data_IF_562654893864
#
_entry.id   IF_562654893864
#
_cell.length_a   1.000
_cell.length_b   1.000
_cell.length_c   1.000
_cell.angle_alpha   90.00
_cell.angle_beta   90.00
_cell.angle_gamma   90.00
#
_symmetry.space_group_name_H-M   'P 1'
#
loop_
_entity.id
_entity.type
_entity.pdbx_description
1 polymer ?
#
# COMPACT_ATOMS: atom_id res chain seq x y z
N UNK A 1 -7.01 -44.32 10.10
CA UNK A 1 -5.35 -44.32 10.56
C UNK A 1 -4.84 -42.80 9.96
N UNK A 2 -4.56 -42.46 8.58
CA UNK A 2 -4.39 -41.27 7.85
C UNK A 2 -4.80 -39.66 8.72
N UNK A 3 -6.07 -39.85 8.52
CA UNK A 3 -7.10 -39.32 9.72
C UNK A 3 -6.67 -38.78 10.74
N UNK A 4 -6.06 -39.89 11.50
CA UNK A 4 -5.85 -39.11 12.87
C UNK A 4 -4.31 -38.62 13.16
N UNK A 5 -3.27 -39.16 11.82
CA UNK A 5 -2.04 -38.28 11.84
C UNK A 5 -2.41 -36.81 11.36
N UNK A 6 -3.50 -36.22 10.95
CA UNK A 6 -3.61 -35.23 10.23
C UNK A 6 -5.12 -34.66 11.60
N UNK A 7 -5.57 -34.90 12.53
CA UNK A 7 -6.49 -34.63 13.36
C UNK A 7 -6.27 -33.53 13.90
N UNK A 8 -4.76 -32.60 14.01
CA UNK A 8 -4.72 -31.48 14.17
C UNK A 8 -4.25 -30.40 13.05
N UNK A 9 -4.53 -30.68 11.71
CA UNK A 9 -4.10 -30.00 10.69
C UNK A 9 -2.94 -29.64 10.65
N UNK A 10 -1.70 -30.26 11.21
CA UNK A 10 -0.70 -30.40 11.23
C UNK A 10 -0.08 -29.79 9.42
N UNK A 11 0.98 -29.18 9.52
CA UNK A 11 1.95 -29.68 7.78
C UNK A 11 2.63 -30.88 7.48
N UNK A 12 2.50 -31.18 6.21
CA UNK A 12 3.33 -32.48 5.46
C UNK A 12 4.33 -33.08 6.41
N UNK A 13 5.05 -31.71 6.54
CA UNK A 13 6.73 -32.48 7.46
C UNK A 13 6.39 -33.10 8.96
N UNK A 14 5.52 -32.48 9.64
CA UNK A 14 5.07 -32.91 11.11
C UNK A 14 4.15 -33.99 10.98
N UNK A 15 3.22 -34.18 10.23
CA UNK A 15 2.57 -35.36 9.37
C UNK A 15 2.96 -36.69 9.49
N UNK A 16 4.48 -36.60 8.58
CA UNK A 16 5.56 -37.82 8.26
C UNK A 16 6.64 -37.68 9.23
N UNK A 17 6.86 -37.16 10.36
CA UNK A 17 7.38 -37.60 11.10
C UNK A 17 6.52 -38.33 12.57
N UNK A 18 5.90 -37.95 13.07
CA UNK A 18 4.70 -38.54 13.40
C UNK A 18 4.55 -39.85 13.03
N UNK A 19 4.09 -40.00 11.76
CA UNK A 19 4.09 -41.23 11.09
C UNK A 19 4.92 -42.12 11.37
N UNK A 20 6.33 -41.57 11.23
CA UNK A 20 7.32 -42.55 11.14
C UNK A 20 7.87 -42.51 12.45
N UNK A 21 7.29 -41.98 13.67
CA UNK A 21 7.82 -43.21 15.09
C UNK A 21 6.71 -43.44 15.31
N UNK A 22 5.54 -43.96 14.48
CA UNK A 22 4.44 -44.71 15.07
C UNK A 22 4.44 -46.18 14.14
N UNK A 23 4.46 -45.87 12.61
CA UNK A 23 3.70 -46.98 12.23
C UNK A 23 4.57 -46.74 10.60
N UNK A 24 4.58 -47.98 9.79
CA UNK A 24 5.14 -47.68 8.31
C UNK A 24 4.25 -48.54 7.18
N UNK A 25 4.32 -48.00 6.04
CA UNK A 25 4.10 -48.98 5.23
C UNK A 25 4.26 -48.71 3.59
N UNK A 26 4.48 -49.35 2.68
CA UNK A 26 5.09 -48.71 1.32
C UNK A 26 4.30 -47.93 1.18
N UNK A 27 4.77 -46.12 1.02
CA UNK A 27 4.13 -45.25 0.20
C UNK A 27 3.35 -44.06 1.48
N UNK A 28 3.67 -44.58 2.43
CA UNK A 28 2.83 -43.70 3.69
C UNK A 28 3.01 -42.40 3.55
N UNK A 29 4.15 -42.02 3.07
CA UNK A 29 4.45 -40.26 2.81
C UNK A 29 3.55 -39.79 1.21
N UNK A 30 3.32 -41.08 0.76
CA UNK A 30 2.69 -40.15 -0.51
C UNK A 30 0.87 -39.91 0.20
N UNK A 31 0.60 -41.12 0.73
CA UNK A 31 -0.59 -40.88 1.10
C UNK A 31 -0.87 -39.71 2.50
N UNK A 32 -0.43 -39.33 3.05
CA UNK A 32 -0.26 -38.49 3.64
C UNK A 32 0.19 -36.79 3.08
N UNK A 33 0.64 -36.75 2.13
CA UNK A 33 1.03 -35.91 1.11
C UNK A 33 -1.00 -35.57 0.73
N UNK A 34 -1.14 -36.77 0.11
CA UNK A 34 -2.56 -36.73 -0.79
C UNK A 34 -3.92 -36.28 0.10
N UNK A 35 -3.56 -36.80 1.45
CA UNK A 35 -4.87 -36.69 2.48
C UNK A 35 -4.59 -34.73 2.64
N UNK A 36 -3.43 -34.62 2.81
CA UNK A 36 -2.97 -33.41 3.62
C UNK A 36 -3.39 -32.06 2.34
N UNK A 37 -3.32 -32.50 1.16
CA UNK A 37 -3.67 -31.62 -0.19
C UNK A 37 -4.71 -31.94 -0.40
N UNK A 38 -5.78 -33.24 -0.31
CA UNK A 38 -7.26 -32.80 -0.84
C UNK A 38 -7.74 -32.33 0.62
N UNK A 39 -7.34 -31.84 1.92
CA UNK A 39 -7.95 -31.49 3.02
C UNK A 39 -8.73 -29.92 2.67
N UNK A 40 -10.00 -29.64 2.50
CA UNK A 40 -10.50 -28.17 2.05
C UNK A 40 -10.24 -27.52 3.69
N UNK A 41 -9.99 -28.10 4.85
CA UNK A 41 -9.83 -26.97 5.72
C UNK A 41 -8.04 -26.22 6.34
N UNK A 42 -7.38 -27.19 5.53
CA UNK A 42 -6.13 -26.75 5.15
C UNK A 42 -5.84 -25.80 3.91
N UNK A 43 -6.76 -26.26 3.09
CA UNK A 43 -7.00 -25.13 1.89
C UNK A 43 -7.17 -23.69 2.42
N UNK A 44 -8.73 -23.74 3.24
CA UNK A 44 -9.16 -22.34 3.24
C UNK A 44 -8.10 -21.40 4.57
N UNK A 45 -7.49 -21.95 5.10
CA UNK A 45 -6.49 -21.40 6.42
C UNK A 45 -4.77 -21.45 5.98
N UNK A 46 -4.90 -21.81 4.79
CA UNK A 46 -3.91 -21.90 4.64
C UNK A 46 -2.96 -20.30 4.16
N UNK A 47 -1.61 -20.27 4.06
CA UNK A 47 -1.08 -18.90 4.28
C UNK A 47 -1.46 -18.35 3.28
N UNK A 48 -0.85 -16.92 2.62
CA UNK A 48 -0.86 -16.29 1.57
C UNK A 48 0.16 -16.22 0.90
N UNK A 49 -0.48 -16.45 -0.30
CA UNK A 49 0.86 -16.37 -1.89
C UNK A 49 1.93 -15.40 -1.68
N UNK A 50 3.15 -15.62 -1.69
CA UNK A 50 3.87 -14.65 -2.29
C UNK A 50 4.00 -13.48 -3.00
N UNK A 51 4.47 -12.39 -2.98
CA UNK A 51 3.87 -11.45 -4.07
C UNK A 51 4.66 -11.84 -5.14
N UNK A 52 4.42 -10.81 -6.15
CA UNK A 52 4.80 -11.04 -7.79
C UNK A 52 5.52 -9.90 -7.72
N UNK A 53 7.02 -10.23 -8.64
CA UNK A 53 7.48 -9.17 -9.08
C UNK A 53 6.91 -8.25 -9.31
N UNK A 54 7.63 -6.31 -8.36
CA UNK A 54 7.12 -5.53 -8.54
C UNK A 54 7.31 -4.88 -10.64
N UNK A 55 6.04 -4.60 -11.25
CA UNK A 55 5.93 -3.91 -12.20
C UNK A 55 5.94 -2.76 -12.14
N UNK A 56 7.39 -2.32 -12.88
CA UNK A 56 7.28 -0.80 -12.86
C UNK A 56 6.38 0.15 -13.63
N UNK A 57 5.98 1.26 -13.26
CA UNK A 57 5.15 2.66 -14.19
C UNK A 57 6.19 3.13 -15.21
N UNK A 58 6.15 3.32 -16.20
CA UNK A 58 6.94 4.51 -16.86
C UNK A 58 7.24 5.79 -15.79
N UNK A 59 8.17 6.22 -15.76
CA UNK A 59 8.58 7.24 -15.06
C UNK A 59 7.67 8.29 -15.64
N UNK A 60 7.28 9.91 -15.45
CA UNK A 60 6.86 10.30 -15.94
C UNK A 60 8.57 11.32 -16.42
N UNK A 61 8.24 11.81 -18.01
CA UNK A 61 9.93 12.65 -18.37
C UNK A 61 9.98 14.08 -17.79
N UNK A 62 8.81 14.54 -17.49
CA UNK A 62 8.73 16.13 -16.70
C UNK A 62 7.36 16.54 -15.71
N UNK A 63 7.90 17.31 -15.28
CA UNK A 63 6.94 18.18 -14.16
C UNK A 63 5.50 18.03 -14.41
N UNK A 64 4.59 17.62 -13.79
CA UNK A 64 2.97 17.80 -13.76
C UNK A 64 2.38 17.23 -15.27
N UNK A 65 3.31 15.93 -16.17
CA UNK A 65 3.07 15.35 -16.79
C UNK A 65 2.08 14.34 -15.90
N UNK A 66 2.22 13.61 -15.41
CA UNK A 66 1.14 12.35 -14.47
C UNK A 66 1.25 12.75 -12.73
N UNK A 67 0.13 12.97 -12.43
CA UNK A 67 -0.39 13.14 -11.13
C UNK A 67 -1.04 12.15 -10.49
N UNK A 68 -1.24 12.49 -9.11
CA UNK A 68 -2.08 11.07 -8.36
C UNK A 68 -2.62 11.97 -7.52
N UNK A 69 -4.04 11.46 -7.48
CA UNK A 69 -5.29 12.36 -6.86
C UNK A 69 -5.58 10.65 -5.53
N UNK A 70 -6.27 11.69 -4.22
CA UNK A 70 -6.54 10.95 -2.99
C UNK A 70 -7.39 11.61 -2.54
N UNK A 71 -7.96 11.02 -1.44
CA UNK A 71 -8.85 12.32 -0.36
C UNK A 71 -7.99 11.41 0.92
N UNK A 72 -7.78 12.43 1.30
CA UNK A 72 -7.09 12.35 2.92
C UNK A 72 -8.30 13.15 4.04
N UNK A 73 -8.71 12.70 4.63
CA UNK A 73 -9.75 12.85 6.07
C UNK A 73 -8.59 13.19 7.41
N UNK A 74 -8.63 13.99 7.52
CA UNK A 74 -8.12 14.60 9.21
C UNK A 74 -8.62 15.44 9.64
N UNK A 75 -9.29 15.58 11.04
CA UNK A 75 -9.54 16.49 11.83
C UNK A 75 -10.98 17.26 11.65
N UNK A 76 -12.14 16.18 11.00
CA UNK A 76 -13.56 16.33 10.79
C UNK A 76 -12.96 17.22 9.88
N UNK A 77 -11.86 17.16 9.07
CA UNK A 77 -12.55 17.98 7.58
C UNK A 77 -11.24 16.99 6.26
N UNK A 78 -12.15 17.27 4.90
CA UNK A 78 -11.67 16.01 4.15
C UNK A 78 -10.86 17.15 3.18
N UNK A 79 -9.40 16.77 2.92
CA UNK A 79 -8.67 17.10 1.69
C UNK A 79 -8.51 16.72 0.62
N UNK A 80 -8.19 17.27 -0.52
CA UNK A 80 -7.73 16.58 -1.87
C UNK A 80 -6.43 16.75 -2.00
N UNK A 81 -5.97 15.55 -1.74
CA UNK A 81 -4.00 15.28 -2.16
C UNK A 81 -4.08 15.48 -3.40
N UNK A 82 -3.36 15.87 -4.30
CA UNK A 82 -2.56 15.96 -5.11
C UNK A 82 -0.86 15.61 -5.40
N UNK A 83 -0.74 14.59 -6.10
CA UNK A 83 1.07 14.57 -6.12
C UNK A 83 1.38 14.53 -7.62
N UNK A 84 2.56 15.27 -7.78
CA UNK A 84 3.23 14.94 -8.92
C UNK A 84 4.28 13.89 -8.63
N UNK A 85 3.95 12.82 -9.85
CA UNK A 85 5.02 11.42 -9.93
C UNK A 85 6.12 11.84 -10.97
N UNK A 86 6.78 12.93 -11.16
CA UNK A 86 7.89 13.47 -11.21
C UNK A 86 8.83 13.95 -9.92
N UNK A 87 8.27 15.57 -10.11
CA UNK A 87 8.99 16.22 -8.93
C UNK A 87 8.85 15.37 -7.22
N UNK A 88 7.56 14.83 -7.46
CA UNK A 88 7.21 14.74 -5.62
C UNK A 88 6.30 15.42 -4.88
N UNK A 89 5.93 16.91 -5.85
CA UNK A 89 5.24 17.74 -5.43
C UNK A 89 4.03 17.36 -4.49
N UNK A 90 3.48 17.74 -3.50
CA UNK A 90 2.35 17.84 -3.14
C UNK A 90 1.52 18.99 -2.58
N UNK A 91 0.49 19.31 -3.67
CA UNK A 91 -0.57 20.10 -3.36
C UNK A 91 -1.89 19.66 -2.12
N UNK A 92 -2.11 20.43 -1.57
CA UNK A 92 -3.24 19.80 -0.07
C UNK A 92 -4.33 21.29 -0.71
N UNK A 93 -5.78 20.40 -0.76
CA UNK A 93 -6.87 21.46 -0.74
C UNK A 93 -7.77 21.57 0.06
N UNK A 94 -8.15 21.48 0.97
CA UNK A 94 -9.42 21.52 1.66
C UNK A 94 -10.70 21.05 0.81
N UNK A 95 -11.56 20.28 1.24
CA UNK A 95 -12.91 20.04 0.12
C UNK A 95 -13.76 20.15 1.32
N UNK A 96 -15.26 20.57 1.09
CA UNK A 96 -16.21 20.32 2.21
C UNK A 96 -16.78 19.58 1.60
N UNK A 97 -17.13 18.97 0.49
CA UNK A 97 -17.83 17.50 0.04
C UNK A 97 -16.65 16.53 -0.62
N UNK A 98 -16.93 15.26 -0.97
CA UNK A 98 -16.66 14.35 -2.02
C UNK A 98 -17.18 14.10 -3.65
N UNK A 99 -17.87 15.58 -3.84
CA UNK A 99 -18.82 15.14 -4.72
C UNK A 99 -17.86 15.77 -5.83
N UNK A 100 -18.17 15.16 -7.35
CA UNK A 100 -16.92 15.68 -8.49
C UNK A 100 -16.90 16.52 -8.88
N UNK A 101 -17.51 17.80 -8.97
CA UNK A 101 -17.68 19.16 -9.26
C UNK A 101 -16.76 20.01 -7.97
N UNK A 102 -16.79 19.56 -6.83
CA UNK A 102 -15.98 20.26 -5.49
C UNK A 102 -14.41 20.01 -6.64
N UNK A 103 -14.27 18.61 -6.37
CA UNK A 103 -12.65 18.18 -6.93
C UNK A 103 -12.40 18.72 -7.91
N UNK A 104 -13.25 18.70 -9.03
CA UNK A 104 -12.89 19.27 -10.43
C UNK A 104 -12.60 20.98 -10.11
N UNK A 105 -13.68 21.85 -9.50
CA UNK A 105 -13.19 22.94 -9.55
C UNK A 105 -11.64 23.23 -8.62
N UNK A 106 -11.72 22.29 -7.56
CA UNK A 106 -10.18 22.51 -6.90
C UNK A 106 -9.02 21.92 -7.93
N UNK A 107 -9.61 21.06 -9.04
CA UNK A 107 -8.19 20.50 -9.88
C UNK A 107 -8.00 21.94 -10.91
N UNK A 108 -8.97 22.46 -10.98
CA UNK A 108 -8.95 23.78 -11.90
C UNK A 108 -8.32 24.32 -12.05
N UNK A 109 -8.27 24.94 -10.15
CA UNK A 109 -7.41 26.06 -9.89
C UNK A 109 -6.13 25.87 -9.62
N UNK A 110 -5.87 24.51 -9.48
CA UNK A 110 -4.45 23.69 -9.62
C UNK A 110 -3.65 23.70 -10.92
N UNK A 111 -4.45 23.67 -12.15
CA UNK A 111 -4.04 23.35 -13.42
C UNK A 111 -3.92 24.42 -13.75
N UNK A 112 -4.30 25.68 -13.32
CA UNK A 112 -4.28 27.06 -13.86
C UNK A 112 -2.60 27.77 -12.84
N UNK A 113 -2.04 27.12 -11.99
CA UNK A 113 -0.98 26.96 -11.75
C UNK A 113 0.60 26.18 -11.96
N UNK A 114 -0.27 25.42 -13.08
CA UNK A 114 0.83 24.64 -12.87
C UNK A 114 0.98 23.62 -14.19
N UNK A 115 -0.28 23.85 -14.98
CA UNK A 115 -0.44 23.60 -16.29
C UNK A 115 -1.51 22.25 -16.18
N UNK A 116 -2.01 21.45 -17.90
CA UNK A 116 -3.15 20.64 -17.24
C UNK A 116 -2.23 19.04 -17.79
N UNK A 117 -2.20 18.10 -16.87
CA UNK A 117 -1.71 17.17 -16.74
C UNK A 117 -2.10 16.00 -18.01
N UNK A 118 -1.13 14.96 -18.31
CA UNK A 118 -1.89 14.28 -19.59
C UNK A 118 -2.72 12.96 -18.65
N UNK A 119 -1.79 12.54 -17.52
CA UNK A 119 -2.53 11.61 -16.79
C UNK A 119 -3.25 11.97 -15.30
N UNK A 120 -4.08 11.53 -15.30
CA UNK A 120 -4.64 11.46 -13.60
C UNK A 120 -4.66 9.89 -13.36
N UNK A 121 -3.84 9.55 -11.89
CA UNK A 121 -4.44 8.09 -11.29
C UNK A 121 -5.12 8.74 -10.01
N UNK A 122 -6.23 7.74 -10.07
CA UNK A 122 -6.91 7.91 -8.82
C UNK A 122 -7.68 6.93 -8.16
N UNK A 123 -8.45 6.60 -7.67
CA UNK A 123 -9.05 5.16 -6.76
C UNK A 123 -10.57 5.42 -7.65
N UNK A 124 -11.26 4.42 -7.88
CA UNK A 124 -12.19 4.07 -8.61
C UNK A 124 -13.58 4.93 -7.89
N UNK A 125 -13.73 4.73 -6.24
CA UNK A 125 -14.55 5.54 -5.64
C UNK A 125 -13.82 6.76 -4.51
N UNK A 126 -13.82 8.21 -5.05
CA UNK A 126 -15.71 8.62 -5.63
C UNK A 126 -15.38 9.43 -6.90
N UNK A 127 -13.90 8.97 -7.80
CA UNK A 127 -13.65 9.54 -8.52
C UNK A 127 -14.09 9.25 -10.10
N UNK A 128 -15.02 8.23 -10.13
CA UNK A 128 -15.43 7.55 -11.01
C UNK A 128 -16.66 7.68 -11.84
N UNK A 129 -17.63 9.04 -11.74
CA UNK A 129 -18.27 9.60 -11.99
C UNK A 129 -18.42 10.14 -13.19
N UNK A 130 -20.11 10.01 -13.88
CA UNK A 130 -19.67 10.70 -14.90
C UNK A 130 -19.07 12.14 -15.26
N UNK A 131 -19.21 12.87 -14.58
CA UNK A 131 -18.85 14.12 -14.46
C UNK A 131 -17.22 14.25 -15.01
N UNK A 132 -16.73 13.40 -13.95
CA UNK A 132 -15.06 13.21 -13.85
C UNK A 132 -14.79 12.92 -15.16
N UNK A 133 -15.82 11.66 -15.57
CA UNK A 133 -14.82 11.27 -17.21
C UNK A 133 -15.16 12.22 -17.81
N UNK A 134 -16.44 13.05 -18.24
CA UNK A 134 -16.53 14.26 -19.26
C UNK A 134 -15.66 15.22 -19.00
N UNK A 135 -14.75 15.63 -17.90
CA UNK A 135 -14.12 16.32 -17.24
C UNK A 135 -12.76 16.10 -18.14
N UNK A 136 -12.36 14.88 -17.94
CA UNK A 136 -10.95 14.17 -18.38
C UNK A 136 -10.91 14.47 -20.12
N UNK A 137 -12.12 14.03 -20.74
CA UNK A 137 -12.31 13.71 -22.26
C UNK A 137 -12.17 15.55 -22.74
N UNK A 138 -13.18 16.56 -22.70
CA UNK A 138 -13.06 17.66 -22.51
C UNK A 138 -11.62 18.46 -22.22
N UNK A 139 -10.89 18.18 -21.37
CA UNK A 139 -9.51 18.72 -21.27
C UNK A 139 -8.37 17.60 -21.37
N UNK A 140 -8.82 17.06 -22.33
CA UNK A 140 -7.32 15.94 -22.98
C UNK A 140 -6.74 15.18 -21.74
N UNK A 141 -7.51 15.05 -20.92
CA UNK A 141 -6.57 13.78 -19.41
C UNK A 141 -7.31 12.58 -19.87
N UNK A 142 -5.86 11.46 -19.59
CA UNK A 142 -6.28 10.24 -19.16
C UNK A 142 -6.65 10.35 -17.87
N UNK A 143 -7.82 9.42 -17.60
CA UNK A 143 -8.32 9.33 -16.38
C UNK A 143 -7.71 7.85 -15.93
N UNK A 144 -7.21 7.47 -15.34
CA UNK A 144 -6.82 5.69 -14.75
C UNK A 144 -7.16 5.42 -13.64
N UNK A 145 -8.09 4.93 -13.47
CA UNK A 145 -8.66 4.25 -12.14
C UNK A 145 -8.50 3.28 -11.57
N UNK A 146 -7.29 3.08 -10.49
CA UNK A 146 -6.98 1.84 -10.07
C UNK A 146 -7.56 0.79 -9.37
N UNK A 147 -7.60 -0.39 -9.35
CA UNK A 147 -8.74 -1.54 -8.44
C UNK A 147 -8.08 -0.85 -6.47
N UNK A 148 -9.30 -0.73 -6.08
CA UNK A 148 -9.09 -1.14 -4.75
C UNK A 148 -7.93 -2.25 -4.07
N UNK A 149 -8.13 -3.35 -4.57
CA UNK A 149 -6.49 -4.47 -4.84
C UNK A 149 -5.74 -4.63 -5.24
N UNK A 150 -5.16 -3.12 -6.09
CA UNK A 150 -4.10 -3.07 -6.54
C UNK A 150 -3.35 -2.18 -6.30
N UNK A 151 -3.04 -2.06 -4.89
CA UNK A 151 -2.09 -0.71 -3.88
C UNK A 151 -0.84 -1.15 -4.77
N UNK A 152 0.21 -1.94 -5.10
CA UNK A 152 1.27 -1.19 -5.54
C UNK A 152 0.91 -0.15 -7.06
N UNK A 153 0.24 -0.24 -7.63
CA UNK A 153 -0.12 0.97 -8.56
C UNK A 153 -0.69 2.15 -7.91
N UNK A 154 -0.70 2.30 -6.56
CA UNK A 154 -1.10 3.55 -5.93
C UNK A 154 0.06 4.09 -5.02
N UNK A 155 0.77 3.49 -4.48
CA UNK A 155 1.78 3.19 -3.81
C UNK A 155 2.26 4.80 -3.44
N UNK A 156 2.70 5.48 -4.84
CA UNK A 156 2.91 7.01 -4.83
C UNK A 156 1.86 7.52 -4.13
N UNK A 157 0.68 7.80 -4.41
CA UNK A 157 -0.65 8.51 -3.74
C UNK A 157 -0.60 8.07 -2.08
N UNK A 158 -0.79 6.98 -1.93
CA UNK A 158 -0.87 6.28 -0.05
C UNK A 158 0.25 6.62 0.41
N UNK A 159 1.67 6.96 -0.33
CA UNK A 159 2.45 7.62 0.34
C UNK A 159 2.34 8.92 0.76
N UNK A 160 1.99 10.01 -0.42
CA UNK A 160 1.99 11.24 -0.27
C UNK A 160 0.49 11.67 0.70
N UNK A 161 -0.07 11.16 1.02
CA UNK A 161 -1.51 10.87 2.44
C UNK A 161 -1.03 10.54 3.41
N UNK A 162 0.09 9.59 3.38
CA UNK A 162 0.67 9.24 4.51
C UNK A 162 1.59 10.58 5.41
N UNK A 163 2.40 11.10 3.98
CA UNK A 163 3.01 12.87 4.19
C UNK A 163 2.34 13.61 5.24
N UNK A 164 1.09 13.87 3.92
CA UNK A 164 0.39 14.87 4.25
C UNK A 164 -0.35 14.94 6.12
N UNK A 165 -0.62 13.63 6.40
CA UNK A 165 -1.04 13.33 7.47
C UNK A 165 -0.16 13.63 8.45
N UNK A 166 0.52 12.86 8.00
CA UNK A 166 2.27 13.45 9.34
C UNK A 166 2.59 14.44 9.40
N UNK A 167 2.78 15.56 8.19
CA UNK A 167 2.80 16.98 8.53
C UNK A 167 1.74 17.59 8.95
N UNK A 168 0.62 17.58 8.68
CA UNK A 168 -0.68 18.19 9.47
C UNK A 168 -0.94 17.98 10.68
N UNK A 169 -0.67 16.70 10.91
CA UNK A 169 -0.83 16.21 12.31
C UNK A 169 0.14 17.04 13.22
N UNK A 170 1.36 16.96 12.84
CA UNK A 170 2.75 17.43 14.11
C UNK A 170 2.35 19.03 14.12
N UNK A 171 1.92 19.94 12.68
CA UNK A 171 1.66 20.99 12.69
C UNK A 171 0.58 21.68 14.10
N UNK A 172 -0.57 20.61 13.51
CA UNK A 172 -1.20 20.79 14.67
C UNK A 172 -1.35 21.15 16.01
N UNK A 173 -0.34 19.85 16.71
CA UNK A 173 0.17 19.91 17.62
C UNK A 173 0.53 20.53 18.37
N UNK A 174 1.80 20.70 17.32
CA UNK A 174 2.26 22.13 17.46
C UNK A 174 2.04 24.02 17.53
N UNK A 175 0.93 23.61 17.23
CA UNK A 175 -0.40 24.95 17.13
C UNK A 175 0.53 26.22 16.23
N UNK A 176 0.81 25.26 15.17
CA UNK A 176 1.22 25.84 13.49
C UNK A 176 0.62 26.24 12.34
N UNK A 177 0.31 26.80 11.82
CA UNK A 177 0.04 26.58 10.13
C UNK A 177 0.56 25.44 9.45
N UNK A 178 -0.24 24.52 8.87
CA UNK A 178 0.29 23.18 7.96
C UNK A 178 0.86 23.71 6.72
N UNK A 179 -0.04 24.83 6.50
CA UNK A 179 1.27 25.39 4.86
C UNK A 179 2.45 25.40 4.99
N UNK A 180 2.89 25.90 6.10
CA UNK A 180 4.37 26.08 6.42
C UNK A 180 4.86 24.63 6.66
N UNK A 181 4.47 23.85 7.19
CA UNK A 181 5.07 22.32 7.29
C UNK A 181 4.93 21.96 5.65
N UNK A 182 4.27 21.91 4.68
CA UNK A 182 4.39 22.16 3.57
C UNK A 182 5.31 22.65 2.38
N UNK A 183 5.49 23.57 3.01
CA UNK A 183 6.71 24.76 2.35
C UNK A 183 7.57 24.10 2.63
N UNK A 184 8.48 23.88 3.33
CA UNK A 184 9.43 23.32 3.80
C UNK A 184 9.24 21.58 3.45
N UNK A 185 8.59 20.92 3.57
CA UNK A 185 8.60 19.37 2.65
C UNK A 185 8.97 19.67 1.24
N UNK A 186 8.31 21.00 0.87
CA UNK A 186 8.62 21.24 -0.97
C UNK A 186 10.62 21.71 -1.18
N UNK A 187 10.39 21.75 0.04
CA UNK A 187 12.30 22.62 0.26
C UNK A 187 13.20 21.39 0.23
N UNK A 188 12.65 20.37 1.05
CA UNK A 188 13.57 19.00 1.85
C UNK A 188 13.72 18.26 0.53
N UNK A 189 15.48 18.08 0.49
CA UNK A 189 15.80 17.05 -0.57
C UNK A 189 15.11 15.63 -0.06
N UNK A 190 14.87 15.31 -1.47
CA UNK A 190 14.28 13.64 -1.74
C UNK A 190 15.54 12.75 -1.63
N UNK A 191 15.25 11.90 -0.55
CA UNK A 191 16.39 10.80 0.25
C UNK A 191 17.17 9.93 -1.54
N UNK A 192 18.26 9.74 -1.56
CA UNK A 192 18.67 9.13 -2.32
C UNK A 192 18.75 9.91 -4.12
N UNK A 193 17.80 11.15 -3.96
CA UNK A 193 17.59 11.73 -5.47
C UNK A 193 18.98 13.23 -4.83
N UNK A 194 18.56 13.66 -3.85
CA UNK A 194 19.74 14.99 -3.47
C UNK A 194 18.58 16.23 -3.92
N UNK A 195 17.48 16.15 -4.53
CA UNK A 195 17.05 17.04 -5.07
C UNK A 195 15.30 17.76 -4.19
N UNK A 196 15.42 18.34 -4.16
CA UNK A 196 13.61 18.74 -3.41
C UNK A 196 12.57 18.71 -4.34
N UNK A 197 11.54 18.35 -3.96
CA UNK A 197 10.15 18.68 -4.59
C UNK A 197 10.65 19.76 -5.50
N UNK A 198 10.87 21.33 -4.68
CA UNK A 198 10.70 22.72 -5.54
C UNK A 198 11.67 22.67 -6.54
N UNK A 199 12.80 22.06 -6.49
CA UNK A 199 13.96 21.80 -7.30
C UNK A 199 13.79 21.37 -8.78
N UNK A 200 13.19 20.44 -8.51
CA UNK A 200 12.25 19.42 -9.78
C UNK A 200 11.27 20.24 -10.14
N UNK A 201 10.52 21.06 -9.70
CA UNK A 201 9.04 21.44 -10.41
C UNK A 201 9.63 22.70 -10.82
N UNK A 202 10.31 23.61 -10.09
CA UNK A 202 10.79 25.01 -10.79
C UNK A 202 12.36 25.28 -10.91
N UNK A 203 13.06 24.44 -10.72
CA UNK A 203 14.18 24.46 -11.23
C UNK A 203 15.09 25.16 -10.14
N UNK A 204 14.62 25.50 -8.83
CA UNK A 204 15.09 26.19 -7.75
C UNK A 204 14.65 26.04 -6.31
N UNK A 205 14.88 26.43 -5.54
CA UNK A 205 14.39 26.69 -3.86
C UNK A 205 13.87 27.69 -4.05
N UNK A 206 12.46 27.37 -2.85
CA UNK A 206 11.47 28.37 -2.33
C UNK A 206 12.20 29.14 -1.46
N UNK A 207 12.07 30.50 -1.54
CA UNK A 207 11.94 31.14 -0.07
C UNK A 207 11.32 30.42 1.45
N UNK A 208 12.29 30.28 2.53
CA UNK A 208 11.39 30.13 3.71
C UNK A 208 11.60 30.68 4.49
N UNK A 209 11.09 30.47 5.82
CA UNK A 209 11.58 31.64 7.51
C UNK A 209 13.32 31.29 7.51
N UNK A 210 14.22 30.30 6.56
CA UNK A 210 15.16 30.24 7.01
C UNK A 210 16.44 30.95 6.09
N UNK A 211 17.18 31.71 6.76
CA UNK A 211 18.33 32.62 5.61
C UNK A 211 18.72 32.02 4.73
N UNK A 212 18.65 32.06 3.39
CA UNK A 212 19.20 31.54 2.36
C UNK A 212 19.71 31.88 1.23
N UNK A 213 20.75 32.04 0.45
CA UNK A 213 21.71 32.64 -0.85
C UNK A 213 20.99 32.90 -1.66
N UNK A 214 20.70 33.37 -1.99
CA UNK A 214 20.36 34.26 -3.56
C UNK A 214 20.53 33.10 -4.51
N UNK A 215 21.86 32.46 -4.18
CA UNK A 215 22.38 31.59 -5.79
C UNK A 215 21.42 30.43 -5.80
N UNK A 216 20.91 29.90 -4.39
CA UNK A 216 19.97 29.09 -4.16
C UNK A 216 18.60 29.55 -4.58
N UNK A 217 18.26 30.40 -5.14
CA UNK A 217 17.01 30.90 -4.73
C UNK A 217 16.85 31.07 -6.69
N UNK A 218 17.98 31.38 -7.20
CA UNK A 218 18.17 31.39 -8.68
C UNK A 218 17.86 30.07 -9.45
N UNK A 219 16.86 30.06 -10.37
CA UNK A 219 17.15 28.77 -11.43
C UNK A 219 18.16 28.26 -11.88
N UNK A 220 18.39 26.92 -11.45
CA UNK A 220 19.21 26.06 -12.61
C UNK A 220 19.07 24.50 -12.52
N UNK A 221 19.10 24.97 -14.18
CA UNK A 221 18.97 22.66 -15.08
C UNK A 221 19.77 22.02 -14.27
N UNK A 222 18.82 21.24 -13.39
CA UNK A 222 18.98 19.66 -13.18
C UNK A 222 19.84 18.81 -14.21
N UNK A 223 20.75 18.24 -14.82
CA UNK A 223 21.36 17.18 -15.30
C UNK A 223 20.72 16.16 -14.70
N UNK A 224 20.41 15.28 -15.45
CA UNK A 224 20.66 13.57 -15.50
C UNK A 224 19.48 13.07 -14.36
N UNK A 225 18.63 14.41 -14.35
CA UNK A 225 17.01 13.74 -13.23
C UNK A 225 16.32 12.71 -13.26
N UNK A 226 16.69 12.23 -14.58
CA UNK A 226 15.64 10.94 -15.56
C UNK A 226 16.31 9.68 -15.15
N UNK A 227 17.92 9.92 -15.16
CA UNK A 227 18.80 8.97 -14.97
C UNK A 227 18.46 8.26 -13.71
N UNK A 228 18.51 9.25 -12.33
CA UNK A 228 18.69 9.46 -11.57
C UNK A 228 17.21 8.39 -10.42
N UNK A 229 16.14 9.14 -11.47
CA UNK A 229 14.50 8.74 -10.91
C UNK A 229 14.73 7.36 -11.58
N UNK A 230 15.43 7.15 -12.58
CA UNK A 230 15.58 5.47 -13.24
C UNK A 230 15.95 4.22 -12.26
N UNK A 231 17.39 5.01 -12.10
CA UNK A 231 17.97 3.99 -11.21
C UNK A 231 17.56 3.78 -9.60
N UNK A 232 16.88 4.77 -9.14
CA UNK A 232 16.08 4.95 -7.82
C UNK A 232 14.99 3.68 -7.84
N UNK A 233 14.35 3.70 -9.13
CA UNK A 233 13.36 2.69 -9.25
C UNK A 233 13.42 1.30 -9.69
N UNK A 234 14.82 1.03 -10.19
CA UNK A 234 15.56 -0.39 -10.08
C UNK A 234 16.16 -0.68 -9.66
N UNK A 235 16.53 0.07 -8.59
CA UNK A 235 16.81 -0.37 -6.90
C UNK A 235 15.99 -0.65 -6.30
N UNK A 236 15.11 -0.10 -6.36
CA UNK A 236 14.05 -0.16 -5.29
C UNK A 236 12.90 -1.67 -5.96
N UNK A 237 12.70 -1.55 -7.41
CA UNK A 237 12.82 -3.36 -8.11
C UNK A 237 13.38 -4.38 -7.35
N UNK A 238 14.71 -3.90 -7.64
CA UNK A 238 15.87 -5.30 -6.64
C UNK A 238 15.37 -5.49 -5.59
N UNK A 239 15.51 -4.76 -4.77
CA UNK A 239 15.12 -5.28 -3.21
C UNK A 239 13.53 -5.25 -3.08
N UNK A 240 12.69 -4.82 -3.77
CA UNK A 240 11.89 -5.80 -3.73
C UNK A 240 11.37 -7.31 -4.15
N UNK A 241 12.09 -7.58 -5.36
CA UNK A 241 12.01 -8.91 -6.00
C UNK A 241 12.79 -10.07 -5.62
N UNK A 242 13.91 -9.33 -4.23
CA UNK A 242 14.40 -10.39 -3.65
C UNK A 242 13.50 -11.52 -2.73
N UNK A 243 12.36 -11.34 -2.51
CA UNK A 243 11.32 -11.77 -1.56
C UNK A 243 10.09 -11.97 -2.67
N UNK A 244 10.12 -12.05 -4.01
CA UNK A 244 8.73 -12.10 -4.50
C UNK A 244 9.21 -13.68 -6.21
N UNK A 245 8.03 -13.95 -6.16
CA UNK A 245 7.81 -15.26 -7.19
C UNK A 245 6.93 -15.28 -8.39
N UNK A 246 7.40 -15.31 -9.20
CA UNK A 246 5.91 -15.18 -10.25
C UNK A 246 5.27 -16.38 -9.93
N UNK A 247 4.35 -16.27 -10.14
CA UNK A 247 3.32 -16.87 -10.33
C UNK A 247 2.76 -17.36 -11.87
N UNK A 248 1.75 -19.03 -11.59
CA UNK A 248 1.47 -19.28 -12.95
C UNK A 248 0.07 -19.27 -13.22
N UNK A 249 0.27 -18.46 -14.90
CA UNK A 249 -1.04 -18.10 -15.27
C UNK A 249 -2.00 -18.88 -15.03
N UNK A 250 -3.71 -18.27 -14.59
CA UNK A 250 -4.41 -18.77 -14.51
C UNK A 250 -5.71 -18.70 -16.03
N UNK A 251 -6.04 -20.08 -16.67
CA UNK A 251 -7.03 -20.39 -17.62
C UNK A 251 -8.21 -20.06 -16.92
N UNK A 252 -9.06 -19.76 -18.30
CA UNK A 252 -10.76 -19.59 -17.98
C UNK A 252 -11.08 -21.19 -17.31
N UNK A 253 -12.19 -21.56 -16.83
CA UNK A 253 -12.78 -22.57 -16.29
C UNK A 253 -11.79 -22.95 -14.94
N UNK A 254 -10.66 -22.39 -14.75
CA UNK A 254 -9.44 -23.01 -13.54
C UNK A 254 -10.41 -22.96 -12.17
N UNK A 255 -10.66 -24.33 -11.65
CA UNK A 255 -10.53 -24.34 -10.36
C UNK A 255 -10.10 -23.69 -9.21
N UNK A 256 -10.38 -22.61 -8.75
CA UNK A 256 -9.72 -21.89 -7.71
C UNK A 256 -9.79 -21.76 -6.58
N UNK A 257 -8.95 -21.01 -5.01
CA UNK A 257 -9.74 -20.79 -4.16
C UNK A 257 -9.22 -19.03 -4.09
N UNK A 258 -9.87 -18.27 -3.83
CA UNK A 258 -10.22 -16.78 -3.63
C UNK A 258 -9.77 -16.33 -2.39
N UNK A 259 -8.69 -15.45 -2.15
CA UNK A 259 -8.46 -15.08 -0.81
C UNK A 259 -9.34 -14.05 0.01
N UNK A 260 -9.86 -13.45 0.78
CA UNK A 260 -10.75 -12.49 1.46
C UNK A 260 -9.43 -11.64 2.10
N UNK A 261 -9.28 -10.57 1.48
CA UNK A 261 -8.02 -9.96 1.95
C UNK A 261 -7.98 -9.35 4.08
N UNK A 262 -9.79 -9.66 4.31
CA UNK A 262 -9.20 -8.70 5.71
C UNK A 262 -9.53 -10.21 6.38
N UNK A 263 -10.04 -11.58 6.44
CA UNK A 263 -10.27 -12.20 7.29
C UNK A 263 -8.88 -13.58 7.09
N UNK A 264 -8.23 -13.13 5.63
CA UNK A 264 -7.00 -14.01 5.15
C UNK A 264 -7.70 -15.62 4.55
N UNK A 265 -9.14 -15.60 4.71
CA UNK A 265 -9.63 -16.85 4.46
C UNK A 265 -9.37 -17.37 2.88
N UNK A 266 -9.54 -18.52 2.81
CA UNK A 266 -9.51 -18.97 0.88
C UNK A 266 -10.78 -19.94 0.85
N UNK A 267 -11.59 -18.81 0.18
CA UNK A 267 -13.04 -19.10 -0.84
C UNK A 267 -12.52 -19.69 -2.12
N UNK A 268 -13.64 -20.96 -2.26
CA UNK A 268 -13.64 -21.49 -3.36
C UNK A 268 -14.13 -20.47 -4.61
N UNK A 269 -13.74 -20.57 -6.01
CA UNK A 269 -14.43 -19.91 -6.98
C UNK A 269 -13.83 -20.41 -8.25
N UNK A 270 -14.32 -19.90 -9.55
CA UNK A 270 -13.91 -20.15 -10.96
C UNK A 270 -13.34 -19.04 -11.92
N UNK A 271 -12.42 -18.96 -12.87
CA UNK A 271 -12.02 -18.04 -13.20
C UNK A 271 -12.84 -18.30 -14.52
N UNK A 272 -13.10 -17.36 -14.92
CA UNK A 272 -14.40 -16.64 -15.89
C UNK A 272 -13.17 -16.10 -17.05
N UNK A 273 -12.47 -15.36 -17.04
CA UNK A 273 -11.76 -14.91 -18.05
C UNK A 273 -10.29 -13.88 -17.35
N UNK A 274 -9.24 -13.41 -18.16
CA UNK A 274 -8.33 -12.39 -17.45
C UNK A 274 -8.45 -11.37 -18.31
N UNK A 275 -8.21 -10.15 -16.98
CA UNK A 275 -9.06 -8.85 -17.49
C UNK A 275 -7.64 -8.07 -18.78
N UNK A 276 -8.05 -6.83 -19.03
CA UNK A 276 -7.00 -6.31 -19.57
C UNK A 276 -5.79 -5.59 -18.69
N UNK A 277 -6.23 -5.48 -17.64
CA UNK A 277 -5.17 -5.07 -16.47
C UNK A 277 -4.16 -6.43 -16.42
N UNK A 278 -2.86 -6.25 -15.91
CA UNK A 278 -2.05 -7.12 -16.04
C UNK A 278 -2.40 -8.00 -14.43
N UNK A 279 -2.04 -9.08 -14.34
CA UNK A 279 -2.43 -10.41 -13.33
C UNK A 279 -3.88 -9.84 -12.31
N UNK A 280 -4.23 -9.33 -13.20
CA UNK A 280 -5.69 -9.25 -12.52
C UNK A 280 -7.18 -10.62 -13.58
N UNK A 281 -7.95 -11.45 -12.58
CA UNK A 281 -8.71 -12.09 -13.43
C UNK A 281 -9.98 -11.61 -12.75
N UNK A 282 -10.99 -11.76 -13.72
CA UNK A 282 -12.73 -11.91 -13.53
C UNK A 282 -13.00 -13.45 -13.04
N UNK A 283 -13.18 -13.44 -11.78
CA UNK A 283 -13.73 -14.54 -11.19
C UNK A 283 -15.35 -14.66 -10.66
N UNK A 284 -16.31 -15.87 -10.72
CA UNK A 284 -16.55 -16.19 -10.51
C UNK A 284 -17.37 -16.85 -8.70
N UNK A 285 -17.21 -16.50 -7.53
CA UNK A 285 -17.73 -16.88 -5.94
C UNK A 285 -18.92 -18.02 -6.09
N UNK A 286 -18.67 -19.15 -5.23
CA UNK A 286 -19.51 -19.67 -4.88
C UNK A 286 -21.31 -19.51 -4.51
N UNK A 287 -20.93 -17.87 -4.58
CA UNK A 287 -22.66 -17.36 -4.07
C UNK A 287 -22.88 -16.47 -5.13
N UNK A 288 -22.13 -16.97 -6.48
CA UNK A 288 -22.97 -16.33 -7.89
C UNK A 288 -21.98 -15.23 -7.90
N UNK A 289 -21.57 -14.62 -6.86
CA UNK A 289 -20.80 -12.92 -7.64
C UNK A 289 -19.90 -12.95 -8.15
N UNK A 290 -19.48 -12.04 -9.25
CA UNK A 290 -18.36 -11.96 -9.92
C UNK A 290 -17.58 -10.35 -9.29
N UNK A 291 -16.45 -10.96 -9.24
CA UNK A 291 -15.48 -10.36 -8.64
C UNK A 291 -14.07 -9.78 -9.81
N UNK A 292 -13.12 -9.00 -9.55
CA UNK A 292 -12.15 -8.74 -10.11
C UNK A 292 -10.90 -9.32 -9.22
N UNK A 293 -10.09 -9.90 -9.46
CA UNK A 293 -9.13 -9.91 -8.31
C UNK A 293 -7.85 -10.05 -8.89
N UNK A 294 -6.66 -9.77 -7.86
CA UNK A 294 -5.36 -10.02 -8.31
C UNK A 294 -4.40 -10.83 -8.43
N UNK A 295 -3.78 -11.51 -9.09
CA UNK A 295 -2.97 -13.21 -9.23
C UNK A 295 -2.46 -13.50 -7.98
N UNK A 296 -2.40 -12.65 -7.11
CA UNK A 296 -2.30 -13.01 -5.84
C UNK A 296 -3.04 -13.47 -4.67
N UNK A 297 -3.88 -13.07 -5.31
CA UNK A 297 -4.91 -13.52 -3.86
C UNK A 297 -6.20 -14.82 -4.89
N UNK A 298 -5.72 -15.31 -5.49
CA UNK A 298 -5.49 -16.90 -6.47
C UNK A 298 -5.12 -18.04 -6.36
N UNK A 299 -5.78 -18.58 -5.92
CA UNK A 299 -4.19 -20.48 -5.97
C UNK A 299 -5.38 -21.14 -6.70
N UNK A 300 -4.97 -22.22 -7.27
CA UNK A 300 -5.47 -23.31 -7.74
C UNK A 300 -5.92 -23.99 -6.97
N UNK A 301 -7.38 -24.60 -6.93
CA UNK A 301 -7.75 -25.78 -5.85
C UNK A 301 -7.24 -26.89 -6.24
N UNK A 302 -6.60 -27.64 -4.74
CA UNK A 302 -6.19 -29.15 -4.86
C UNK A 302 -7.21 -29.84 -4.82
N UNK A 303 -8.45 -28.89 -4.36
CA UNK A 303 -10.11 -30.13 -3.40
C UNK A 303 -10.49 -30.07 -4.73
N UNK A 304 -10.84 -30.94 -4.99
CA UNK A 304 -12.10 -31.09 -5.44
C UNK A 304 -13.47 -30.88 -4.85
N UNK A 305 -13.74 -29.69 -4.74
CA UNK A 305 -15.37 -29.03 -4.60
C UNK A 305 -16.43 -29.85 -5.24
N UNK A 306 -16.86 -30.80 -4.58
CA UNK A 306 -18.48 -31.47 -5.02
C UNK A 306 -18.73 -30.13 -5.69
N UNK A 307 -19.55 -30.46 -6.92
CA UNK A 307 -20.34 -29.97 -7.79
C UNK A 307 -21.68 -29.06 -7.38
N UNK A 308 -21.85 -27.88 -6.87
CA UNK A 308 -22.26 -27.04 -6.12
C UNK A 308 -23.98 -27.47 -6.83
N UNK A 309 -24.97 -27.82 -5.78
CA UNK A 309 -26.28 -27.67 -5.68
C UNK A 309 -26.51 -27.77 -4.28
N UNK A 310 -27.25 -26.94 -3.83
CA UNK A 310 -28.52 -26.98 -2.33
C UNK A 310 -27.62 -27.28 -1.37
N UNK A 311 -28.14 -25.87 -0.38
CA UNK A 311 -28.42 -26.24 1.38
C UNK A 311 -27.31 -26.41 2.16
N UNK A 312 -26.50 -26.26 2.55
CA UNK A 312 -26.50 -26.20 3.92
C UNK A 312 -26.07 -24.94 4.82
N UNK A 313 -27.12 -24.92 5.72
CA UNK A 313 -27.13 -23.28 7.07
C UNK A 313 -26.20 -23.19 7.29
N UNK A 314 -25.10 -22.17 7.64
CA UNK A 314 -24.23 -21.92 8.56
C UNK A 314 -24.75 -21.43 9.81
N UNK A 315 -24.19 -22.67 10.84
CA UNK A 315 -24.81 -22.03 12.28
C UNK A 315 -23.04 -22.37 12.96
N UNK A 316 -22.38 -21.57 12.70
CA UNK A 316 -21.47 -21.16 14.13
C UNK A 316 -22.44 -19.89 15.35
N UNK A 317 -22.00 -20.15 16.32
CA UNK A 317 -22.96 -19.70 17.76
C UNK A 317 -21.78 -18.96 18.16
N UNK A 318 -21.76 -17.09 18.04
CA UNK A 318 -21.45 -16.65 18.33
C UNK A 318 -21.25 -16.34 20.16
N UNK A 319 -19.94 -16.58 20.74
CA UNK A 319 -19.46 -16.24 21.89
C UNK A 319 -18.38 -15.34 22.07
N UNK A 320 -18.81 -13.96 22.14
CA UNK A 320 -18.19 -12.68 22.84
C UNK A 320 -18.66 -12.45 24.41
N UNK A 321 -17.63 -13.11 24.87
CA UNK A 321 -17.86 -12.53 26.45
C UNK A 321 -16.48 -13.11 26.82
N UNK A 322 -15.96 -12.21 27.23
CA UNK A 322 -14.29 -11.97 27.45
C UNK A 322 -14.83 -11.17 28.72
N UNK A 323 -14.76 -11.47 30.04
CA UNK A 323 -14.92 -10.70 31.15
C UNK A 323 -13.85 -10.07 31.47
N UNK A 324 -13.71 -8.96 31.73
CA UNK A 324 -12.52 -7.85 31.82
C UNK A 324 -12.33 -6.92 33.27
N UNK A 325 -11.46 -7.99 33.88
CA UNK A 325 -11.26 -7.49 35.33
C UNK A 325 -10.43 -6.38 35.79
N UNK A 326 -9.94 -5.53 36.09
CA UNK A 326 -9.12 -4.04 35.75
C UNK A 326 -8.20 -4.31 37.05
N UNK A 327 -6.86 -3.91 36.81
CA UNK A 327 -5.73 -4.23 37.57
C UNK A 327 -5.80 -3.09 38.74
N UNK A 328 -5.34 -3.31 39.85
CA UNK A 328 -4.98 -2.56 41.08
C UNK A 328 -3.84 -1.49 40.91
N UNK A 329 -4.14 -0.63 41.38
CA UNK A 329 -2.48 0.51 41.53
C UNK A 329 -1.66 -0.21 43.00
N UNK A 330 -0.62 -0.19 42.51
CA UNK A 330 0.41 0.08 43.47
C UNK A 330 1.54 1.22 43.16
N UNK A 331 1.45 2.01 43.76
CA UNK A 331 2.41 3.03 44.58
C UNK A 331 3.13 2.79 44.62
N UNK A 332 4.87 3.38 44.15
CA UNK A 332 6.02 3.68 45.16
C UNK A 332 7.16 4.02 44.00
N UNK A 333 7.29 5.82 43.95
CA UNK A 333 8.65 6.00 44.79
C UNK A 333 10.12 6.30 44.10
N UNK A 334 10.06 7.61 43.79
CA UNK A 334 11.56 7.97 42.82
C UNK A 334 12.15 7.69 43.55
N UNK A 335 13.57 7.33 42.44
CA UNK A 335 14.67 7.06 42.56
C UNK A 335 15.50 7.80 41.29
N UNK A 336 15.99 8.85 41.09
CA UNK A 336 17.07 8.99 39.91
C UNK A 336 18.16 8.33 39.39
N UNK A 337 18.29 7.66 38.59
CA UNK A 337 18.71 7.06 38.30
C UNK A 337 19.34 7.10 36.50
N UNK A 338 20.85 7.44 35.68
CA UNK A 338 21.64 7.42 34.53
C UNK A 338 20.86 6.23 33.63
N UNK A 339 20.74 7.24 32.69
CA UNK A 339 20.10 5.99 31.40
C UNK A 339 21.26 5.86 30.66
N UNK A 340 21.64 4.66 31.01
CA UNK A 340 22.15 3.59 29.76
C UNK A 340 21.76 3.16 28.74
N UNK A 341 22.24 2.78 27.50
CA UNK A 341 21.81 2.22 26.20
C UNK A 341 21.74 1.12 26.71
N UNK A 342 20.88 -0.44 25.36
CA UNK A 342 21.24 -1.66 25.26
C UNK A 342 22.59 -2.20 25.30
N UNK A 343 23.67 -1.26 25.36
CA UNK A 343 24.58 -1.76 24.62
C UNK A 343 25.62 -0.93 25.28
N UNK A 344 25.61 -0.46 26.92
CA UNK A 344 26.73 -0.01 27.73
C UNK A 344 27.06 1.20 27.50
N UNK A 345 26.83 2.53 26.43
CA UNK A 345 27.51 3.56 26.59
C UNK A 345 26.44 4.76 27.11
N UNK A 346 27.31 5.55 27.75
CA UNK A 346 26.90 6.76 28.57
C UNK A 346 26.17 7.67 27.58
N UNK A 347 25.09 8.15 27.83
CA UNK A 347 24.74 9.36 27.11
C UNK A 347 25.09 10.70 27.86
N UNK A 348 25.99 11.70 27.40
CA UNK A 348 26.14 13.11 27.81
C UNK A 348 25.25 13.52 26.61
N UNK A 349 25.10 14.84 27.59
CA UNK A 349 23.59 15.81 26.11
C UNK A 349 24.67 16.36 25.62
N UNK A 350 24.63 16.83 24.54
CA UNK A 350 25.56 17.83 23.61
C UNK A 350 25.57 19.08 24.14
N UNK A 351 26.04 20.00 24.81
CA UNK A 351 26.61 21.43 25.09
C UNK A 351 26.73 22.04 24.18
N UNK A 352 26.44 22.63 22.75
CA UNK A 352 26.41 22.90 21.80
C UNK A 352 25.35 23.70 20.80
N UNK A 353 25.19 24.46 21.29
CA UNK A 353 24.03 25.76 20.18
C UNK A 353 24.55 27.44 20.24
N UNK A 354 25.80 27.78 21.00
CA UNK A 354 26.60 28.50 20.75
C UNK A 354 27.30 29.17 19.48
N UNK A 355 27.77 28.44 18.46
CA UNK A 355 28.97 28.77 18.08
C UNK A 355 27.93 28.98 16.74
N UNK A 356 27.29 30.02 16.30
CA UNK A 356 27.08 30.53 15.01
C UNK A 356 27.21 32.21 15.10
N UNK A 357 27.97 32.07 14.64
CA UNK A 357 28.69 33.67 14.22
C UNK A 357 28.38 33.62 12.45
N UNK A 358 27.26 34.38 11.91
CA UNK A 358 27.66 34.01 10.24
C UNK A 358 28.55 35.47 10.36
N UNK A 359 29.39 35.52 9.16
CA UNK A 359 29.81 36.46 8.64
C UNK A 359 29.18 36.53 7.03
#
# INVERSE_FOLDING_TARGET
MLMLIHEAHLGITKCKSRARELMYWPGISRDIEDLINKCSICEKFQKSQTKEPLENHELPSRPFQRIGIDIMYLNNTDYLVIIDYYSKWIEISKIDNKNSEEIICKLEVVFARFGIPETIICDNVPFNSYQFRNFGKEWDIEIVFISPHHSQSNGMVEKAVGISKAVFKKAFEDNRRPAIGLLEYRNTPISGLGLSPAQLMFNRRLRTKLPISNKLLNPELFKDVNIKLLRRQQTQKHYYDRSSKILTELKPEDKIVVQNVKTKIWEPAVVLSKTKTPRSYKIKTLYGRVLVRNRKFLRLSKVNHKSYNDSVLDTLPDVTQVVSTPPQNVTSTDSQTNISTRSGRNINRPNHLKDYVCY
#
